data_IF_507171406779
#
_entry.id   IF_507171406779
#
_cell.length_a   1.000
_cell.length_b   1.000
_cell.length_c   1.000
_cell.angle_alpha   90.00
_cell.angle_beta   90.00
_cell.angle_gamma   90.00
#
_symmetry.space_group_name_H-M   'P 1'
#
loop_
_entity.id
_entity.type
_entity.pdbx_description
1 polymer ?
#
# COMPACT_ATOMS: atom_id res chain seq x y z
N UNK A 1 -5.07 -2.87 -11.68
CA UNK A 1 -6.18 -1.66 -11.75
C UNK A 1 -5.25 -0.16 -11.68
N UNK A 2 -5.13 0.28 -12.40
CA UNK A 2 -4.27 2.20 -12.30
C UNK A 2 -5.01 2.79 -11.79
N UNK A 3 -4.11 3.61 -10.93
CA UNK A 3 -4.56 4.88 -10.38
C UNK A 3 -3.64 6.10 -10.36
N UNK A 4 -3.38 6.23 -11.69
CA UNK A 4 -2.36 7.41 -12.01
C UNK A 4 -2.66 8.90 -11.61
N UNK A 5 -1.81 9.54 -10.88
CA UNK A 5 -2.11 11.13 -10.64
C UNK A 5 -3.40 11.44 -9.61
N UNK A 6 -4.02 10.33 -9.06
CA UNK A 6 -5.18 10.12 -8.35
C UNK A 6 -5.23 11.39 -7.05
N UNK A 7 -5.71 12.29 -7.22
CA UNK A 7 -6.19 12.77 -5.40
C UNK A 7 -6.86 11.79 -4.77
N UNK A 8 -6.00 10.61 -3.60
CA UNK A 8 -6.66 9.80 -2.70
C UNK A 8 -7.16 10.26 -1.46
N UNK A 9 -6.72 11.61 -1.33
CA UNK A 9 -6.47 11.77 -0.18
C UNK A 9 -8.15 11.68 0.66
N UNK A 10 -8.31 11.30 2.02
CA UNK A 10 -9.25 11.07 2.36
C UNK A 10 -10.21 9.82 2.16
N UNK A 11 -9.77 9.17 1.21
CA UNK A 11 -10.22 7.78 0.39
C UNK A 11 -10.84 6.72 1.13
N UNK A 12 -11.65 6.35 0.86
CA UNK A 12 -11.82 4.98 1.80
C UNK A 12 -11.77 3.85 0.74
N UNK A 13 -10.53 3.33 1.06
CA UNK A 13 -10.21 1.68 0.68
C UNK A 13 -9.78 0.94 1.05
N UNK A 14 -10.67 0.96 2.69
CA UNK A 14 -10.39 -0.13 3.64
C UNK A 14 -11.08 -1.38 2.65
N UNK A 15 -10.40 -3.11 3.45
CA UNK A 15 -10.57 -4.39 2.40
C UNK A 15 -10.67 -3.82 0.61
N UNK A 16 -10.17 -2.86 0.48
CA UNK A 16 -9.78 -2.75 -1.28
C UNK A 16 -8.86 -3.95 -1.37
N UNK A 17 -9.20 -4.60 -2.89
CA UNK A 17 -8.25 -5.26 -3.22
C UNK A 17 -7.38 -4.76 -4.48
N UNK A 18 -6.38 -4.13 -4.06
CA UNK A 18 -5.24 -3.18 -4.94
C UNK A 18 -4.30 -4.16 -5.60
N UNK A 19 -4.28 -5.49 -5.67
CA UNK A 19 -3.28 -5.80 -6.14
C UNK A 19 -2.83 -5.75 -7.95
N UNK A 20 -1.75 -5.65 -7.89
CA UNK A 20 -0.99 -5.24 -9.21
C UNK A 20 -1.59 -3.79 -9.75
N UNK A 21 -2.27 -3.30 -8.53
CA UNK A 21 -2.44 -1.59 -8.75
C UNK A 21 -1.61 -1.10 -9.30
N UNK A 22 -1.02 0.48 -9.66
CA UNK A 22 -0.30 1.13 -9.90
C UNK A 22 -0.60 2.38 -9.24
N UNK A 23 -0.06 3.03 -8.23
CA UNK A 23 0.28 4.28 -7.76
C UNK A 23 1.05 4.84 -7.81
N UNK A 24 0.92 5.62 -9.13
CA UNK A 24 1.92 6.58 -9.40
C UNK A 24 1.36 8.21 -9.17
N UNK A 25 2.61 8.80 -9.28
CA UNK A 25 1.93 9.85 -7.99
C UNK A 25 0.62 10.37 -7.34
N UNK A 26 0.51 9.47 -6.43
CA UNK A 26 -0.77 9.24 -5.52
C UNK A 26 -0.73 10.01 -4.41
N UNK A 27 -1.14 11.16 -3.94
CA UNK A 27 -1.62 11.50 -2.88
C UNK A 27 -2.56 10.80 -2.02
N UNK A 28 -2.01 10.55 -0.89
CA UNK A 28 -2.66 9.27 0.27
C UNK A 28 -2.81 9.82 1.61
N UNK A 29 -2.91 11.51 1.60
CA UNK A 29 -3.23 11.88 2.61
C UNK A 29 -4.42 11.21 3.64
N UNK A 30 -4.49 10.81 4.76
CA UNK A 30 -5.55 10.59 5.41
C UNK A 30 -6.52 9.61 5.22
N UNK A 31 -6.06 8.92 3.70
CA UNK A 31 -6.09 7.58 3.27
C UNK A 31 -6.51 6.28 4.03
N UNK A 32 -7.82 5.72 4.30
CA UNK A 32 -8.24 4.15 4.94
C UNK A 32 -7.61 3.41 3.96
N UNK A 33 -6.33 2.68 4.50
CA UNK A 33 -5.85 1.54 3.99
C UNK A 33 -6.42 0.33 4.69
N UNK A 34 -7.35 0.00 5.65
CA UNK A 34 -7.17 -0.61 6.99
C UNK A 34 -7.82 -2.05 6.04
N UNK A 35 -7.45 -2.97 6.09
CA UNK A 35 -7.41 -4.34 5.35
C UNK A 35 -7.42 -4.05 4.31
N UNK A 36 -6.37 -3.38 3.37
CA UNK A 36 -6.53 -3.51 2.13
C UNK A 36 -5.95 -4.34 1.46
N UNK A 37 -5.51 -4.84 0.06
CA UNK A 37 -4.78 -6.14 -0.23
C UNK A 37 -3.70 -4.66 -1.47
N UNK A 38 -2.98 -4.63 -0.74
CA UNK A 38 -1.68 -3.80 -1.24
C UNK A 38 -0.85 -4.96 -1.93
N UNK A 39 -1.05 -6.30 -2.40
CA UNK A 39 0.48 -6.85 -2.29
C UNK A 39 0.54 -7.11 -3.99
N UNK A 40 1.50 -7.12 -4.61
CA UNK A 40 1.91 -6.84 -6.16
C UNK A 40 1.79 -5.58 -6.54
N UNK A 41 1.35 -4.50 -5.35
CA UNK A 41 1.02 -3.23 -5.89
C UNK A 41 2.67 -1.98 -6.18
N UNK A 42 2.80 -1.69 -7.08
CA UNK A 42 4.05 -0.70 -7.59
C UNK A 42 3.28 0.50 -7.15
N UNK A 43 4.10 1.21 -6.01
CA UNK A 43 3.81 2.25 -5.29
C UNK A 43 5.08 3.39 -5.95
N UNK A 44 4.96 4.48 -7.01
CA UNK A 44 5.80 4.95 -7.95
C UNK A 44 5.53 6.63 -6.94
N UNK A 45 6.33 7.71 -6.87
CA UNK A 45 6.30 9.15 -6.26
C UNK A 45 5.10 8.93 -5.67
N UNK A 46 4.76 8.33 -4.82
CA UNK A 46 3.31 8.38 -3.93
C UNK A 46 3.83 9.51 -2.45
N UNK A 47 2.58 10.25 -2.15
CA UNK A 47 3.41 11.07 -0.91
C UNK A 47 2.24 11.12 0.21
N UNK A 48 2.66 11.29 1.15
CA UNK A 48 1.40 10.77 2.30
C UNK A 48 0.95 9.83 2.57
N UNK A 49 1.58 8.81 2.07
CA UNK A 49 1.90 7.04 2.85
C UNK A 49 2.39 7.26 4.20
N UNK A 50 1.81 7.01 5.13
CA UNK A 50 2.68 6.87 6.58
C UNK A 50 2.55 5.44 6.97
N UNK A 51 3.40 4.76 8.03
CA UNK A 51 3.49 3.74 8.70
C UNK A 51 2.17 3.12 9.39
N UNK A 52 1.14 4.12 9.69
CA UNK A 52 0.46 3.86 10.20
C UNK A 52 -1.00 2.74 9.52
N UNK A 53 -0.82 3.78 8.30
CA UNK A 53 -1.53 3.31 6.92
C UNK A 53 -0.85 1.87 6.32
N UNK A 54 0.59 1.60 6.63
CA UNK A 54 0.86 0.44 6.13
C UNK A 54 0.70 -0.45 6.59
N UNK A 55 0.73 -0.51 8.05
CA UNK A 55 0.95 -1.08 9.10
C UNK A 55 -0.92 -2.01 9.29
N UNK A 56 -1.71 -1.37 8.72
CA UNK A 56 -3.31 -1.94 8.71
C UNK A 56 -3.57 -2.34 7.28
N UNK A 57 -3.02 -2.50 6.86
CA UNK A 57 -2.88 -3.09 5.66
C UNK A 57 -2.79 -4.68 5.74
N UNK A 58 -3.81 -5.74 4.80
CA UNK A 58 -3.92 -7.10 5.01
C UNK A 58 -2.08 -7.12 4.24
N UNK A 59 -2.05 -6.99 2.90
CA UNK A 59 -0.56 -7.63 2.47
C UNK A 59 0.38 -6.64 1.91
N UNK A 60 1.36 -6.54 2.19
CA UNK A 60 2.62 -6.18 1.35
C UNK A 60 3.08 -7.28 0.65
N UNK A 61 2.98 -8.35 0.23
CA UNK A 61 3.77 -9.28 -0.67
C UNK A 61 3.69 -9.23 -2.28
N UNK A 62 5.15 -8.85 -2.23
CA UNK A 62 5.77 -8.57 -3.33
C UNK A 62 5.12 -7.31 -4.29
N UNK A 63 5.48 -6.22 -2.99
CA UNK A 63 4.44 -4.80 -3.05
C UNK A 63 5.93 -3.86 -3.51
N UNK A 64 5.92 -3.15 -4.33
CA UNK A 64 7.31 -2.13 -5.05
C UNK A 64 6.97 -0.76 -3.90
N UNK A 65 7.42 -0.49 -3.14
CA UNK A 65 7.83 0.71 -2.07
C UNK A 65 8.55 1.68 -2.49
N UNK A 66 9.97 1.22 -3.05
CA UNK A 66 11.24 2.22 -3.19
C UNK A 66 11.77 2.34 -2.40
N UNK A 67 12.24 3.77 -2.33
CA UNK A 67 12.76 3.95 -1.16
C UNK A 67 12.16 3.50 0.71
N UNK A 68 10.57 3.26 0.27
CA UNK A 68 10.03 2.84 1.85
C UNK A 68 10.31 1.84 2.40
N UNK A 69 11.02 0.84 1.00
CA UNK A 69 10.95 -0.59 1.09
C UNK A 69 12.05 -0.92 2.98
N UNK A 70 12.91 -0.15 2.98
CA UNK A 70 13.64 -0.62 4.58
C UNK A 70 12.95 -0.17 5.78
N UNK A 71 11.57 0.61 5.66
CA UNK A 71 11.10 1.11 6.54
C UNK A 71 10.07 0.06 6.62
N UNK A 72 8.87 -0.42 5.91
CA UNK A 72 8.37 -1.67 5.54
C UNK A 72 9.08 -3.12 5.95
N UNK A 73 10.14 -3.20 5.86
CA UNK A 73 11.22 -4.41 6.69
C UNK A 73 10.88 -4.04 7.76
N UNK A 74 11.21 -2.72 8.19
CA UNK A 74 11.53 -2.66 10.00
C UNK A 74 10.12 -2.40 10.61
N UNK A 75 9.09 -2.11 10.31
CA UNK A 75 8.14 -2.16 11.40
C UNK A 75 6.90 -3.40 11.08
N UNK A 76 7.23 -3.86 9.97
CA UNK A 76 6.17 -4.47 9.53
C UNK A 76 6.29 -5.81 8.63
N UNK A 77 7.10 -6.71 9.04
CA UNK A 77 7.70 -7.27 8.00
C UNK A 77 7.34 -8.72 7.65
N UNK A 78 6.23 -8.89 8.60
CA UNK A 78 4.81 -10.18 8.56
C UNK A 78 4.01 -9.53 7.31
N UNK A 79 3.98 -8.68 6.47
CA UNK A 79 3.15 -8.13 5.66
C UNK A 79 4.32 -8.38 3.78
N UNK A 80 5.32 -8.63 4.74
CA UNK A 80 5.90 -8.81 3.24
C UNK A 80 6.23 -10.63 3.02
N UNK A 81 5.65 -11.23 3.92
CA UNK A 81 5.79 -12.38 3.75
C UNK A 81 4.47 -13.33 3.17
N UNK A 82 5.13 -14.30 1.98
CA UNK A 82 3.74 -15.14 1.43
C UNK A 82 2.83 -15.03 1.85
N UNK A 83 1.58 -14.83 1.48
CA UNK A 83 0.15 -14.72 2.72
C UNK A 83 -0.11 -16.27 2.97
N UNK A 84 -1.27 -16.59 3.64
CA UNK A 84 -1.51 -18.19 3.74
C UNK A 84 -1.99 -18.33 2.34
N UNK A 85 -1.68 -19.38 1.53
CA UNK A 85 -2.85 -19.79 0.68
C UNK A 85 -4.03 -20.44 1.45
N UNK A 86 -5.26 -19.43 1.54
CA UNK A 86 -6.43 -20.23 1.31
C UNK A 86 -7.53 -20.45 0.43
#
# INVERSE_FOLDING_TARGET
>A
MKLPGGDLRRADLSDVDLRSAVLYDADLEEANLTDANLGSTLVYNARNLTLEQLCCVESLWLTELHDRMSLAEEHCPHLLERPPSI
#
